data_IF_461020123311
#
_entry.id   IF_461020123311
#
_cell.length_a   1.000
_cell.length_b   1.000
_cell.length_c   1.000
_cell.angle_alpha   90.00
_cell.angle_beta   90.00
_cell.angle_gamma   90.00
#
_symmetry.space_group_name_H-M   'P 1'
#
loop_
_entity.id
_entity.type
_entity.pdbx_description
1 polymer ?
#
# COMPACT_ATOMS: atom_id res chain seq x y z
N UNK A 1 26.53 18.79 -4.87
CA UNK A 1 25.14 19.43 -4.99
C UNK A 1 24.01 19.86 -5.58
N UNK A 2 24.27 18.96 -7.14
CA UNK A 2 23.64 19.31 -7.61
C UNK A 2 22.28 18.17 -7.68
N UNK A 3 22.59 17.11 -6.72
CA UNK A 3 21.17 16.39 -6.76
C UNK A 3 20.33 16.52 -5.93
N UNK A 4 20.45 17.38 -4.88
CA UNK A 4 19.23 17.71 -3.71
C UNK A 4 18.69 18.79 -4.53
N UNK A 5 19.06 19.80 -4.99
CA UNK A 5 18.24 20.88 -5.72
C UNK A 5 17.45 20.22 -6.19
N UNK A 6 18.02 18.88 -6.98
CA UNK A 6 16.78 18.22 -7.60
C UNK A 6 15.39 17.73 -7.58
N UNK A 7 15.51 16.94 -6.51
CA UNK A 7 14.79 16.63 -5.42
C UNK A 7 13.25 17.49 -5.16
N UNK A 8 13.99 18.75 -4.17
CA UNK A 8 13.07 19.81 -4.11
C UNK A 8 12.28 20.15 -5.35
N UNK A 9 12.64 20.64 -6.38
CA UNK A 9 12.04 20.82 -8.03
C UNK A 9 11.58 19.24 -8.13
N UNK A 10 11.78 18.36 -8.54
CA UNK A 10 10.74 17.11 -8.58
C UNK A 10 9.26 17.05 -7.83
N UNK A 11 9.32 17.46 -6.39
CA UNK A 11 8.43 16.85 -5.45
C UNK A 11 7.75 18.43 -5.79
N UNK A 12 7.85 19.37 -6.10
CA UNK A 12 6.90 20.69 -6.28
C UNK A 12 6.79 20.29 -7.64
N UNK A 13 6.81 19.68 -8.68
CA UNK A 13 6.44 19.79 -10.15
C UNK A 13 5.41 18.46 -10.30
N UNK A 14 5.80 17.30 -9.75
CA UNK A 14 5.49 16.01 -10.28
C UNK A 14 4.93 15.18 -8.84
N UNK A 15 4.34 15.89 -7.79
CA UNK A 15 4.29 15.18 -6.76
C UNK A 15 2.23 15.22 -6.70
N UNK A 16 1.89 16.57 -6.78
CA UNK A 16 0.80 16.13 -6.58
C UNK A 16 0.12 15.53 -7.89
N UNK A 17 -1.38 14.82 -7.68
CA UNK A 17 -2.09 14.38 -9.04
C UNK A 17 -2.58 15.03 -9.88
N UNK A 18 -2.61 14.72 -10.99
CA UNK A 18 -3.63 15.39 -12.26
C UNK A 18 -4.82 15.62 -11.70
N UNK A 19 -5.51 16.91 -11.81
CA UNK A 19 -7.30 17.13 -12.12
C UNK A 19 -7.77 15.13 -11.94
N UNK A 20 -7.43 15.07 -13.50
CA UNK A 20 -8.50 13.51 -13.99
C UNK A 20 -7.90 12.70 -12.90
N UNK A 21 -6.65 12.41 -12.62
CA UNK A 21 -6.09 11.24 -11.85
C UNK A 21 -6.61 11.63 -10.43
N UNK A 22 -6.76 12.51 -9.81
CA UNK A 22 -7.75 13.04 -8.40
C UNK A 22 -9.18 12.67 -8.41
N UNK A 23 -9.38 12.40 -9.62
CA UNK A 23 -11.05 12.28 -10.20
C UNK A 23 -11.16 10.92 -9.94
N UNK A 24 -10.37 10.15 -10.31
CA UNK A 24 -10.33 8.73 -10.71
C UNK A 24 -9.82 8.05 -9.32
N UNK A 25 -9.30 8.78 -8.56
CA UNK A 25 -9.07 8.14 -7.00
C UNK A 25 -10.13 8.09 -6.06
N UNK A 26 -11.12 9.03 -6.60
CA UNK A 26 -12.67 9.34 -5.40
C UNK A 26 -13.37 7.46 -5.61
N UNK A 27 -13.45 7.33 -6.66
CA UNK A 27 -13.99 5.94 -6.56
C UNK A 27 -13.88 4.86 -5.87
N UNK A 28 -12.87 4.19 -5.59
CA UNK A 28 -11.91 3.59 -4.82
C UNK A 28 -11.89 3.63 -3.47
N UNK A 29 -11.68 5.43 -3.13
CA UNK A 29 -12.29 5.47 -1.55
C UNK A 29 -13.51 5.20 -1.51
N UNK A 30 -14.60 6.03 -2.02
CA UNK A 30 -16.04 5.67 -1.64
C UNK A 30 -16.15 4.45 -1.27
N UNK A 31 -15.78 3.31 -2.50
CA UNK A 31 -16.31 1.46 -2.59
C UNK A 31 -15.39 1.40 -1.32
N UNK A 32 -14.06 1.31 -1.11
CA UNK A 32 -13.70 0.83 -0.25
C UNK A 32 -14.17 1.48 1.12
N UNK A 33 -14.72 2.80 1.18
CA UNK A 33 -15.10 3.18 2.60
C UNK A 33 -16.31 2.45 3.46
N UNK A 34 -17.50 2.40 1.74
CA UNK A 34 -18.59 1.57 1.63
C UNK A 34 -18.20 0.12 2.51
N UNK A 35 -17.17 -0.68 1.74
CA UNK A 35 -17.06 -2.11 2.33
C UNK A 35 -16.73 -2.40 3.60
N UNK A 36 -15.85 -1.20 4.42
CA UNK A 36 -15.18 -1.04 5.55
C UNK A 36 -16.83 -0.78 6.46
N UNK A 37 -17.51 0.09 6.02
CA UNK A 37 -18.45 0.32 6.99
C UNK A 37 -19.97 -0.58 6.93
N UNK A 38 -19.99 -1.51 5.82
CA UNK A 38 -21.53 -2.27 5.89
C UNK A 38 -21.79 -3.18 6.71
N UNK A 39 -21.11 -3.62 7.54
CA UNK A 39 -21.44 -4.56 8.88
C UNK A 39 -22.34 -3.33 9.74
N UNK A 40 -21.90 -2.39 9.44
CA UNK A 40 -21.99 -1.29 11.01
C UNK A 40 -23.54 -0.63 10.11
N UNK A 41 -24.04 -1.08 9.19
CA UNK A 41 -25.79 0.16 8.73
C UNK A 41 -26.30 -0.84 9.62
N UNK A 42 -26.21 -1.53 10.96
CA UNK A 42 -27.37 -2.29 11.21
C UNK A 42 -27.04 -3.75 12.11
N UNK A 43 -27.40 -3.84 12.98
CA UNK A 43 -26.98 -5.11 13.81
C UNK A 43 -27.96 -5.88 13.60
N UNK A 44 -28.80 -6.19 14.55
CA UNK A 44 -30.18 -6.38 14.49
C UNK A 44 -31.20 -5.84 14.06
N UNK A 45 -31.13 -4.68 13.60
CA UNK A 45 -32.15 -3.51 13.14
C UNK A 45 -31.53 -2.78 12.25
N UNK A 46 -31.81 -2.33 10.97
CA UNK A 46 -31.35 -1.69 10.04
C UNK A 46 -31.07 -0.17 10.58
N UNK A 47 -30.31 0.54 10.46
CA UNK A 47 -30.33 1.88 11.04
C UNK A 47 -29.63 2.97 9.97
N UNK A 48 -30.26 3.62 9.23
CA UNK A 48 -29.93 4.66 8.39
C UNK A 48 -28.65 5.27 8.54
N UNK A 49 -28.87 6.20 10.05
CA UNK A 49 -28.37 7.19 10.86
C UNK A 49 -27.26 6.91 11.10
N UNK A 50 -26.87 5.91 11.79
CA UNK A 50 -25.82 5.22 12.34
C UNK A 50 -25.20 4.42 11.01
N UNK A 51 -25.36 3.97 9.92
CA UNK A 51 -24.38 3.37 8.68
C UNK A 51 -24.39 4.85 8.14
N UNK A 52 -24.98 5.65 8.23
CA UNK A 52 -24.20 7.04 6.99
C UNK A 52 -23.13 8.10 8.33
N UNK A 53 -23.36 7.74 9.29
CA UNK A 53 -22.25 8.15 10.21
C UNK A 53 -20.90 7.37 10.14
N UNK A 54 -21.55 6.52 10.29
CA UNK A 54 -20.31 5.02 10.28
C UNK A 54 -19.36 4.95 8.70
N UNK A 55 -20.22 5.26 8.00
CA UNK A 55 -19.49 5.41 6.61
C UNK A 55 -19.18 6.55 6.64
N UNK A 56 -18.94 7.94 7.44
CA UNK A 56 -18.88 9.53 6.97
C UNK A 56 -16.83 8.93 7.47
N UNK A 57 -17.04 8.66 8.27
CA UNK A 57 -15.83 7.93 9.78
C UNK A 57 -15.23 7.04 9.19
N UNK A 58 -15.40 6.02 8.10
CA UNK A 58 -15.10 5.18 7.12
C UNK A 58 -14.38 6.13 6.00
N UNK A 59 -15.19 6.46 5.46
CA UNK A 59 -14.90 7.28 4.11
C UNK A 59 -13.41 8.41 4.70
N UNK A 60 -13.46 8.90 5.72
CA UNK A 60 -12.44 10.35 6.68
C UNK A 60 -10.86 8.93 6.56
N UNK A 61 -11.16 8.23 7.19
CA UNK A 61 -10.38 6.91 7.49
C UNK A 61 -9.18 5.94 6.31
N UNK A 62 -10.35 5.79 5.28
CA UNK A 62 -9.94 5.33 3.82
C UNK A 62 -9.09 6.68 3.45
N UNK A 63 -9.44 8.19 3.04
CA UNK A 63 -9.18 8.82 2.68
C UNK A 63 -7.80 8.99 3.13
N UNK A 64 -7.51 9.42 4.05
CA UNK A 64 -6.65 9.70 4.45
C UNK A 64 -4.90 8.44 4.58
N UNK A 65 -5.54 7.39 4.68
CA UNK A 65 -4.70 6.26 4.48
C UNK A 65 -4.28 5.73 3.03
N UNK A 66 -5.52 6.06 2.02
CA UNK A 66 -4.96 5.80 0.75
C UNK A 66 -4.48 6.65 0.31
N UNK A 67 -4.33 7.80 0.69
CA UNK A 67 -3.62 9.44 -0.37
C UNK A 67 -2.15 9.19 0.39
N UNK A 68 -2.31 8.41 1.79
CA UNK A 68 -0.80 8.53 2.69
C UNK A 68 -0.07 7.24 1.57
N UNK A 69 -0.42 6.07 1.42
CA UNK A 69 -0.38 5.10 0.55
C UNK A 69 0.09 5.30 -0.60
N UNK A 70 -0.10 6.21 -1.67
CA UNK A 70 -0.19 7.04 -2.74
C UNK A 70 0.74 7.95 -3.25
N UNK A 71 0.85 8.75 -2.15
CA UNK A 71 1.97 9.82 -1.77
C UNK A 71 3.37 8.92 -1.40
N UNK A 72 3.05 7.70 -0.67
CA UNK A 72 4.86 6.99 -0.38
C UNK A 72 4.81 6.29 -1.88
N UNK A 73 3.81 5.76 -2.48
CA UNK A 73 4.87 5.44 -3.85
C UNK A 73 5.38 6.43 -4.55
N UNK A 74 4.89 7.67 -4.78
CA UNK A 74 5.20 8.97 -5.44
C UNK A 74 6.60 9.51 -4.71
N UNK A 75 6.59 9.75 -3.92
CA UNK A 75 7.92 10.10 -3.30
C UNK A 75 9.28 9.45 -3.89
N UNK A 76 8.84 7.71 -3.49
CA UNK A 76 10.00 6.70 -3.66
C UNK A 76 10.18 6.99 -5.18
N UNK A 77 8.94 7.28 -6.03
CA UNK A 77 8.88 7.07 -7.80
C UNK A 77 9.94 8.38 -7.75
N UNK A 78 10.08 9.71 -7.24
CA UNK A 78 10.64 10.62 -7.59
C UNK A 78 12.05 10.80 -6.95
N UNK A 79 12.70 9.81 -6.04
CA UNK A 79 14.03 9.49 -5.65
C UNK A 79 14.80 8.78 -6.76
N UNK A 80 14.16 7.70 -7.86
CA UNK A 80 14.31 7.50 -9.06
C UNK A 80 13.73 7.55 -10.28
N UNK A 81 13.27 9.10 -9.95
CA UNK A 81 13.60 9.71 -11.93
C UNK A 81 12.11 9.47 -12.54
N UNK A 82 10.97 9.08 -11.67
CA UNK A 82 9.69 8.63 -12.26
C UNK A 82 8.90 9.50 -11.90
N UNK A 83 7.63 9.34 -12.91
CA UNK A 83 6.60 9.76 -12.38
C UNK A 83 5.55 8.58 -12.36
N UNK A 84 4.85 8.70 -11.19
CA UNK A 84 3.82 7.41 -11.01
C UNK A 84 2.54 7.95 -11.70
N UNK A 85 1.64 7.36 -11.97
CA UNK A 85 0.03 7.68 -12.27
C UNK A 85 -0.55 6.61 -11.63
N UNK A 86 -2.19 7.12 -10.97
CA UNK A 86 -2.35 6.20 -10.56
C UNK A 86 -3.45 5.61 -11.52
N UNK A 87 -4.50 4.50 -11.22
CA UNK A 87 -5.01 3.93 -11.97
C UNK A 87 -5.75 3.28 -11.51
N UNK A 88 -6.92 3.33 -11.61
CA UNK A 88 -8.18 2.49 -10.91
C UNK A 88 -8.50 1.44 -11.34
N UNK A 89 -8.15 0.02 -10.79
CA UNK A 89 -8.70 -1.54 -10.54
C UNK A 89 -10.28 -1.87 -10.97
N UNK A 90 -10.83 -1.43 -11.35
CA UNK A 90 -12.28 -1.36 -11.36
C UNK A 90 -13.18 -2.72 -11.19
N UNK A 91 -12.40 -3.71 -12.03
CA UNK A 91 -12.75 -5.14 -11.52
C UNK A 91 -12.23 -5.38 -10.05
N UNK A 92 -11.04 -4.95 -9.50
CA UNK A 92 -10.24 -5.32 -8.14
C UNK A 92 -11.68 -4.93 -6.83
N UNK A 93 -12.06 -3.34 -7.33
CA UNK A 93 -13.10 -2.80 -6.52
C UNK A 93 -14.61 -3.65 -6.91
N UNK A 94 -15.08 -3.90 -7.70
CA UNK A 94 -16.30 -4.12 -7.98
C UNK A 94 -16.27 -6.24 -7.17
N UNK A 95 -14.77 -6.91 -7.92
CA UNK A 95 -15.05 -8.06 -6.83
C UNK A 95 -15.05 -7.62 -5.02
N UNK A 96 -14.36 -6.87 -4.49
CA UNK A 96 -14.79 -6.51 -3.49
C UNK A 96 -15.72 -6.15 -2.37
N UNK A 97 -16.43 -5.23 -3.45
CA UNK A 97 -18.33 -5.33 -3.46
C UNK A 97 -18.81 -6.47 -3.58
N UNK A 98 -18.74 -6.90 -4.25
CA UNK A 98 -19.29 -8.42 -4.37
C UNK A 98 -18.95 -9.33 -3.25
N UNK A 99 -17.59 -9.53 -2.86
CA UNK A 99 -17.64 -10.34 -1.57
C UNK A 99 -17.83 -9.55 -0.35
N UNK A 100 -17.95 -8.29 0.01
CA UNK A 100 -18.51 -7.35 0.61
C UNK A 100 -20.11 -7.98 1.11
N UNK A 101 -21.09 -7.84 0.04
CA UNK A 101 -22.44 -8.51 0.30
C UNK A 101 -22.48 -9.75 0.46
N UNK A 102 -21.83 -10.87 0.08
CA UNK A 102 -21.62 -12.11 0.08
C UNK A 102 -21.36 -12.48 1.10
N UNK A 103 -20.28 -11.80 1.99
CA UNK A 103 -20.13 -12.26 3.42
C UNK A 103 -20.63 -10.88 4.60
N UNK A 104 -21.69 -10.69 4.19
CA UNK A 104 -22.64 -9.44 5.08
C UNK A 104 -21.38 -8.59 5.84
N UNK A 105 -20.17 -7.87 4.71
CA UNK A 105 -19.42 -7.17 5.25
C UNK A 105 -18.52 -8.58 6.78
N UNK A 106 -18.18 -9.12 6.41
CA UNK A 106 -17.27 -9.40 7.38
C UNK A 106 -16.19 -9.75 7.16
N UNK A 107 -15.62 -9.75 5.64
CA UNK A 107 -14.27 -10.02 5.20
C UNK A 107 -14.13 -8.75 4.33
N UNK A 108 -13.01 -8.03 4.72
CA UNK A 108 -12.73 -6.97 3.45
C UNK A 108 -11.47 -7.24 2.48
N UNK A 109 -12.29 -7.59 1.09
CA UNK A 109 -11.16 -7.36 0.46
C UNK A 109 -11.23 -5.78 -0.93
N UNK A 110 -9.73 -5.45 -0.49
CA UNK A 110 -9.40 -4.31 -0.63
C UNK A 110 -8.72 -4.23 -2.10
N UNK A 111 -8.76 -4.01 -2.97
CA UNK A 111 -8.34 -4.68 -4.30
C UNK A 111 -8.39 -3.28 -5.07
N UNK A 112 -8.11 -1.53 -4.86
CA UNK A 112 -8.94 -0.57 -5.29
C UNK A 112 -7.98 -0.32 -6.88
N UNK A 113 -6.41 -0.43 -6.79
CA UNK A 113 -5.86 0.10 -7.88
C UNK A 113 -4.18 -0.53 -7.62
N UNK A 114 -4.07 0.06 -9.47
CA UNK A 114 -2.37 0.02 -9.59
C UNK A 114 -1.82 1.08 -10.06
N UNK A 115 -0.73 1.17 -10.64
CA UNK A 115 0.01 2.37 -11.00
C UNK A 115 0.37 2.31 -12.26
N UNK A 116 0.56 3.14 -12.91
CA UNK A 116 1.19 3.50 -14.44
C UNK A 116 3.26 4.37 -13.77
N UNK A 117 3.90 3.59 -14.58
CA UNK A 117 5.09 4.25 -13.94
C UNK A 117 5.31 5.10 -15.47
N UNK A 118 6.13 6.83 -15.47
CA UNK A 118 6.10 7.49 -16.77
C UNK A 118 7.29 7.88 -16.34
N UNK A 119 8.01 8.25 -17.42
CA UNK A 119 9.64 8.45 -17.65
C UNK A 119 9.57 9.89 -17.02
N UNK A 120 10.81 10.36 -16.54
CA UNK A 120 10.76 11.79 -16.44
C UNK A 120 11.86 12.12 -17.51
N UNK A 121 11.53 12.30 -19.00
CA UNK A 121 12.43 12.36 -19.60
C UNK A 121 13.88 13.29 -19.80
N UNK A 122 13.45 14.86 -19.13
CA UNK A 122 14.56 15.72 -18.79
C UNK A 122 15.59 15.37 -17.46
N UNK A 123 15.26 14.49 -16.66
CA UNK A 123 15.58 14.29 -15.07
C UNK A 123 17.16 13.04 -15.15
N UNK A 124 16.64 12.06 -16.86
CA UNK A 124 17.26 11.33 -17.19
C UNK A 124 18.58 10.94 -18.59
N UNK A 125 17.99 12.11 -19.32
CA UNK A 125 19.56 12.39 -19.48
C UNK A 125 20.75 12.12 -19.45
N UNK A 126 21.24 11.14 -20.07
CA UNK A 126 22.45 10.73 -20.13
C UNK A 126 22.76 9.59 -18.88
N UNK A 127 21.56 8.87 -18.20
CA UNK A 127 21.33 7.43 -17.63
C UNK A 127 21.65 6.37 -18.32
N UNK A 128 22.26 5.78 -18.03
CA UNK A 128 22.17 4.00 -18.34
C UNK A 128 21.71 3.32 -18.11
N UNK A 129 20.36 2.77 -19.77
CA UNK A 129 19.22 2.29 -19.92
C UNK A 129 18.05 3.20 -19.41
N UNK A 130 17.76 4.09 -20.53
CA UNK A 130 16.95 4.62 -20.53
C UNK A 130 14.98 4.56 -20.26
N UNK A 131 15.34 3.22 -20.66
CA UNK A 131 13.99 2.82 -20.39
C UNK A 131 13.59 2.88 -18.82
N UNK A 132 12.39 2.35 -18.75
CA UNK A 132 11.71 2.23 -17.83
C UNK A 132 12.35 0.57 -16.72
N UNK A 133 13.03 0.72 -15.55
CA UNK A 133 13.90 -0.20 -15.26
C UNK A 133 12.79 -1.05 -14.16
N UNK A 134 12.57 -2.79 -14.49
CA UNK A 134 11.70 -3.28 -13.67
C UNK A 134 11.33 -3.32 -12.35
N UNK A 135 12.97 -3.35 -12.02
CA UNK A 135 13.94 -3.39 -10.66
C UNK A 135 13.53 -1.77 -9.77
N UNK A 136 13.23 -0.81 -10.40
CA UNK A 136 12.76 0.49 -10.02
C UNK A 136 11.42 0.41 -10.26
N UNK A 137 10.73 -0.47 -10.66
CA UNK A 137 8.91 -0.36 -10.45
C UNK A 137 8.60 -1.00 -9.26
N UNK A 138 9.98 -1.75 -9.08
CA UNK A 138 9.73 -2.80 -7.39
C UNK A 138 9.70 -2.01 -6.04
N UNK A 139 10.87 -1.52 -6.24
CA UNK A 139 11.01 -0.64 -5.26
C UNK A 139 10.14 0.64 -4.79
N UNK A 140 9.77 1.11 -6.03
CA UNK A 140 8.16 2.37 -5.81
C UNK A 140 7.19 1.48 -5.57
N UNK A 141 6.59 0.45 -5.23
CA UNK A 141 5.73 -0.12 -4.98
C UNK A 141 5.91 -0.51 -3.72
N UNK A 142 6.86 -0.45 -3.05
CA UNK A 142 7.39 -0.96 -2.00
C UNK A 142 6.38 0.49 -0.78
N UNK A 143 6.76 1.68 -1.64
CA UNK A 143 6.86 3.02 -0.59
C UNK A 143 5.51 3.08 -0.48
N UNK A 144 4.38 2.31 -0.81
CA UNK A 144 2.76 2.86 -0.33
C UNK A 144 2.90 1.74 1.22
N UNK A 145 3.03 0.35 1.30
CA UNK A 145 3.09 -0.08 2.11
C UNK A 145 4.11 0.22 3.57
N UNK A 146 5.27 0.77 3.40
CA UNK A 146 5.84 1.75 3.98
C UNK A 146 5.58 2.43 4.40
N UNK A 147 4.43 3.49 3.74
CA UNK A 147 4.05 4.88 4.11
C UNK A 147 2.67 4.03 4.92
N UNK A 148 2.10 3.11 4.61
CA UNK A 148 1.07 2.67 5.22
C UNK A 148 1.39 2.62 6.71
N UNK A 149 2.71 1.78 6.85
CA UNK A 149 3.18 1.37 8.29
C UNK A 149 3.92 2.60 8.83
N UNK A 150 4.48 3.62 8.24
CA UNK A 150 4.25 5.06 9.09
C UNK A 150 3.36 5.67 9.29
N UNK A 151 2.15 5.50 8.77
CA UNK A 151 0.83 5.60 9.16
C UNK A 151 0.28 5.17 10.31
N UNK A 152 0.34 3.90 10.88
CA UNK A 152 -0.33 3.49 11.65
C UNK A 152 0.97 4.03 12.69
N UNK A 153 2.14 3.88 12.64
CA UNK A 153 3.13 4.66 13.63
C UNK A 153 2.50 5.66 14.11
N UNK A 154 2.37 6.49 13.45
CA UNK A 154 2.02 7.67 13.88
C UNK A 154 0.32 8.05 14.42
N UNK A 155 -0.44 7.27 14.14
CA UNK A 155 -1.79 7.41 14.47
C UNK A 155 -1.76 6.86 15.67
N UNK A 156 -1.18 5.60 16.34
CA UNK A 156 -0.48 4.85 17.20
C UNK A 156 0.03 6.11 18.22
N UNK A 157 0.66 6.53 18.01
CA UNK A 157 1.64 7.83 18.46
C UNK A 157 0.26 8.86 19.20
N UNK A 158 -0.69 8.90 18.34
CA UNK A 158 -1.77 10.25 18.10
C UNK A 158 -2.87 9.71 19.47
N UNK A 159 -3.02 8.25 19.49
CA UNK A 159 -3.73 7.38 20.05
C UNK A 159 -4.95 8.11 21.55
N UNK A 160 -3.60 9.13 21.86
CA UNK A 160 -4.41 9.26 23.59
C UNK A 160 -5.11 10.91 23.03
N UNK A 161 -5.14 11.32 22.03
CA UNK A 161 -6.08 12.54 21.51
C UNK A 161 -7.28 11.98 20.19
N UNK A 162 -6.97 10.80 19.74
CA UNK A 162 -7.94 10.27 18.77
C UNK A 162 -8.52 9.52 19.53
N UNK A 163 -10.69 9.14 19.04
CA UNK A 163 -11.50 7.75 19.64
C UNK A 163 -10.45 6.59 19.58
N UNK A 164 -11.09 5.69 20.54
CA UNK A 164 -10.34 4.50 20.46
C UNK A 164 -10.65 3.46 18.99
N UNK A 165 -12.08 3.84 19.11
CA UNK A 165 -12.80 3.03 17.85
C UNK A 165 -12.35 3.62 16.44
N UNK A 166 -11.51 5.22 15.97
CA UNK A 166 -11.25 5.28 15.09
C UNK A 166 -10.08 4.91 14.84
N UNK A 167 -8.91 4.67 16.04
CA UNK A 167 -7.72 4.26 15.80
C UNK A 167 -7.63 2.80 15.35
N UNK A 168 -8.53 1.79 16.01
CA UNK A 168 -8.56 0.49 15.95
C UNK A 168 -9.04 0.12 14.32
N UNK A 169 -10.15 0.92 13.86
CA UNK A 169 -10.50 0.92 12.57
C UNK A 169 -9.47 1.52 11.66
N UNK A 170 -8.86 2.47 11.90
CA UNK A 170 -7.70 3.32 10.60
C UNK A 170 -6.72 2.51 11.12
N UNK A 171 -6.07 1.62 11.97
CA UNK A 171 -5.03 0.78 11.77
C UNK A 171 -5.34 -0.48 11.09
N UNK A 172 -6.56 -1.71 11.30
CA UNK A 172 -7.16 -2.47 10.80
C UNK A 172 -7.50 -2.45 9.64
N UNK A 173 -7.53 -1.35 8.82
CA UNK A 173 -7.71 -0.73 7.77
C UNK A 173 -6.70 -0.54 7.07
N UNK A 174 -5.66 0.12 7.19
CA UNK A 174 -3.77 0.22 6.29
C UNK A 174 -3.32 -1.24 6.66
N UNK A 175 -3.27 -2.06 7.53
CA UNK A 175 -3.21 -3.04 7.77
C UNK A 175 -3.48 -4.34 6.75
N UNK A 176 -4.85 -4.06 6.65
CA UNK A 176 -5.88 -5.27 5.20
C UNK A 176 -5.39 -4.44 4.34
N UNK A 177 -5.24 -3.16 3.82
CA UNK A 177 -4.87 -2.32 2.72
C UNK A 177 -3.68 -2.90 2.33
N UNK A 178 -2.68 -2.43 3.14
CA UNK A 178 -1.00 -2.98 2.67
C UNK A 178 -1.05 -4.21 2.04
N UNK A 179 -1.72 -4.86 3.17
CA UNK A 179 -1.02 -6.49 2.56
C UNK A 179 -1.78 -7.28 1.58
N UNK A 180 -3.09 -6.57 1.33
CA UNK A 180 -3.83 -6.57 -0.12
C UNK A 180 -2.79 -6.45 -1.16
N UNK A 181 -2.40 -4.84 -1.18
CA UNK A 181 -2.04 -4.41 -2.67
C UNK A 181 -0.45 -4.80 -2.33
N UNK A 182 0.83 -5.81 -1.56
CA UNK A 182 1.70 -6.51 -1.49
C UNK A 182 1.13 -8.33 -2.01
N UNK A 183 -0.16 -8.12 -2.35
CA UNK A 183 -0.10 -9.45 -3.55
C UNK A 183 0.09 -9.58 -4.75
N UNK A 184 0.79 -10.56 -5.07
CA UNK A 184 1.83 -10.52 -6.50
C UNK A 184 0.76 -10.78 -7.45
N UNK A 185 -0.31 -10.15 -7.27
CA UNK A 185 -1.73 -9.95 -8.18
C UNK A 185 -1.62 -8.84 -9.62
N UNK A 186 -1.68 -8.35 -10.63
CA UNK A 186 -1.37 -7.58 -11.79
C UNK A 186 -2.77 -7.28 -11.75
N UNK A 187 -3.05 -5.94 -11.35
CA UNK A 187 -2.53 -4.69 -11.52
C UNK A 187 -1.08 -4.00 -10.36
N UNK A 188 -1.89 -4.72 -9.29
CA UNK A 188 -1.75 -4.66 -7.88
C UNK A 188 0.10 -4.28 -7.74
N UNK A 189 0.50 -3.39 -6.96
CA UNK A 189 1.54 -2.93 -6.04
C UNK A 189 2.83 -4.12 -6.03
N UNK A 190 1.97 -5.26 -5.08
CA UNK A 190 2.81 -6.36 -5.00
C UNK A 190 3.43 -7.04 -6.47
N UNK A 191 2.64 -7.19 -7.40
CA UNK A 191 3.40 -7.89 -8.61
C UNK A 191 4.43 -7.22 -9.07
N UNK A 192 4.42 -6.02 -8.89
CA UNK A 192 5.85 -4.77 -9.30
C UNK A 192 6.74 -5.28 -8.31
N UNK A 193 6.94 -5.05 -7.42
CA UNK A 193 7.41 -5.77 -6.44
C UNK A 193 8.08 -7.05 -6.39
N UNK A 194 7.48 -7.79 -7.08
CA UNK A 194 7.71 -9.24 -7.40
C UNK A 194 8.78 -9.60 -8.70
N UNK A 195 8.02 -9.04 -9.52
CA UNK A 195 8.67 -9.03 -10.90
C UNK A 195 10.00 -7.79 -10.56
N UNK A 196 10.04 -6.97 -9.91
CA UNK A 196 11.20 -6.20 -9.42
C UNK A 196 12.60 -6.97 -9.31
N UNK A 197 12.04 -7.82 -8.43
CA UNK A 197 13.51 -8.48 -7.48
C UNK A 197 12.28 -9.63 -6.78
N UNK A 198 12.50 -10.99 -6.80
CA UNK A 198 12.16 -12.08 -6.42
C UNK A 198 12.42 -12.41 -5.16
N UNK A 199 13.80 -11.74 -4.89
CA UNK A 199 14.68 -11.89 -3.60
C UNK A 199 13.96 -10.41 -2.95
N UNK A 200 13.97 -9.77 -3.45
CA UNK A 200 13.71 -8.01 -2.43
C UNK A 200 11.86 -8.24 -2.19
N UNK A 201 11.03 -9.07 -3.15
CA UNK A 201 9.88 -9.34 -2.50
C UNK A 201 9.70 -10.63 -1.42
N UNK A 202 10.72 -11.47 -1.58
CA UNK A 202 10.31 -12.19 -0.56
C UNK A 202 11.10 -11.37 0.84
N UNK A 203 11.86 -10.93 1.06
CA UNK A 203 12.35 -10.22 2.23
C UNK A 203 11.21 -9.09 2.47
N UNK A 204 10.43 -8.05 1.89
CA UNK A 204 9.77 -6.97 1.85
C UNK A 204 8.79 -7.74 2.28
N UNK A 205 8.07 -8.76 1.64
CA UNK A 205 6.91 -9.09 2.09
C UNK A 205 6.27 -9.33 3.05
N UNK A 206 6.82 -10.73 3.73
CA UNK A 206 6.98 -11.00 5.19
C UNK A 206 7.29 -10.16 5.75
N UNK A 207 8.51 -9.12 6.09
CA UNK A 207 9.02 -7.92 6.79
C UNK A 207 7.92 -7.18 6.89
N UNK A 208 7.15 -6.50 6.00
CA UNK A 208 5.40 -5.68 6.11
C UNK A 208 4.50 -6.34 6.82
N UNK A 209 4.39 -7.62 5.99
CA UNK A 209 3.09 -8.16 6.90
C UNK A 209 3.46 -8.69 8.28
N UNK A 210 4.74 -9.05 9.06
CA UNK A 210 4.88 -9.17 9.87
C UNK A 210 4.64 -7.89 10.59
N UNK A 211 5.51 -7.07 10.03
CA UNK A 211 5.42 -5.63 10.88
C UNK A 211 3.99 -4.72 11.22
N UNK A 212 2.97 -5.29 10.32
CA UNK A 212 1.51 -4.80 10.31
C UNK A 212 0.85 -5.56 11.17
N UNK A 213 1.05 -7.14 11.69
CA UNK A 213 0.10 -7.91 12.36
C UNK A 213 0.73 -7.54 14.05
N UNK A 214 2.25 -7.17 14.02
CA UNK A 214 2.56 -7.13 15.50
C UNK A 214 2.15 -5.53 15.65
N UNK A 215 2.25 -4.19 15.16
CA UNK A 215 1.72 -3.26 15.10
C UNK A 215 0.01 -3.80 15.74
N UNK A 216 -0.51 -4.16 14.96
CA UNK A 216 -2.33 -4.84 15.20
C UNK A 216 -2.07 -5.18 16.47
N UNK A 217 -1.78 -6.09 17.15
CA UNK A 217 -1.44 -6.87 18.20
C UNK A 217 -0.81 -5.98 19.26
N UNK A 218 -0.46 -4.68 18.93
CA UNK A 218 -0.66 -3.75 20.61
C UNK A 218 0.93 -4.05 21.06
N UNK A 219 1.73 -4.96 20.34
CA UNK A 219 3.41 -5.15 20.51
C UNK A 219 3.99 -3.55 20.63
N UNK A 220 5.30 -3.41 21.71
CA UNK A 220 6.15 -1.86 21.48
C UNK A 220 6.69 -1.72 19.98
N UNK A 221 6.52 -0.60 19.66
CA UNK A 221 6.98 -0.31 18.23
C UNK A 221 8.08 -0.61 17.89
N UNK A 222 9.22 -0.79 19.04
CA UNK A 222 10.80 -1.55 18.85
C UNK A 222 10.84 -3.13 18.69
N UNK A 223 10.14 -3.66 19.30
CA UNK A 223 10.12 -4.83 18.77
C UNK A 223 9.03 -5.64 18.23
N UNK A 224 8.18 -4.78 17.66
CA UNK A 224 7.62 -5.25 16.37
C UNK A 224 8.14 -4.29 14.89
N UNK A 225 8.85 -3.91 14.86
CA UNK A 225 10.05 -3.17 13.41
C UNK A 225 11.34 -4.22 13.72
N UNK A 226 11.50 -4.49 14.82
CA UNK A 226 13.03 -5.44 15.36
C UNK A 226 12.66 -6.90 14.70
N UNK A 227 10.96 -7.12 15.27
CA UNK A 227 11.28 -8.63 15.04
C UNK A 227 10.40 -8.98 13.79
N UNK A 228 9.63 -7.83 13.00
CA UNK A 228 9.39 -8.21 11.43
C UNK A 228 10.67 -8.13 11.06
N UNK A 229 11.87 -7.15 10.77
CA UNK A 229 13.04 -7.37 10.13
C UNK A 229 14.00 -8.49 10.55
N UNK A 230 13.95 -9.56 11.41
CA UNK A 230 14.44 -10.81 11.94
C UNK A 230 13.25 -11.99 10.81
N UNK A 231 12.10 -11.37 11.25
CA UNK A 231 11.34 -12.39 10.64
C UNK A 231 11.58 -12.61 8.60
N UNK A 232 11.32 -11.45 8.25
CA UNK A 232 11.85 -10.87 6.74
C UNK A 232 13.04 -11.61 6.74
N UNK A 233 13.94 -11.27 7.08
CA UNK A 233 15.35 -12.06 6.99
C UNK A 233 15.57 -13.38 7.03
N UNK A 234 14.69 -14.07 8.19
CA UNK A 234 14.48 -15.50 7.72
C UNK A 234 13.61 -16.48 6.86
N UNK A 235 12.82 -15.63 6.45
CA UNK A 235 11.90 -16.10 5.27
C UNK A 235 12.81 -15.89 4.18
N UNK A 236 13.72 -14.82 4.08
CA UNK A 236 14.68 -14.17 2.68
C UNK A 236 15.99 -15.45 3.00
N UNK A 237 16.28 -15.81 3.49
CA UNK A 237 17.33 -16.74 3.63
C UNK A 237 16.44 -18.40 3.59
N UNK A 238 15.57 -18.36 4.10
CA UNK A 238 14.76 -19.93 3.67
C UNK A 238 14.06 -20.08 1.96
N UNK A 239 13.79 -18.65 1.48
CA UNK A 239 13.66 -18.52 0.11
C UNK A 239 14.98 -19.06 -0.40
N UNK A 240 15.88 -18.43 -0.52
CA UNK A 240 17.27 -18.01 -1.29
C UNK A 240 17.37 -20.20 -1.56
N UNK A 241 17.50 -20.39 -0.11
CA UNK A 241 18.47 -21.78 -0.04
C UNK A 241 17.32 -23.21 -0.98
N UNK A 242 15.89 -22.76 -0.50
CA UNK A 242 15.07 -23.99 -0.91
C UNK A 242 14.68 -23.53 -2.65
N UNK A 243 14.37 -22.17 -3.05
CA UNK A 243 14.14 -21.38 -4.26
C UNK A 243 15.05 -21.08 -5.29
N UNK A 244 16.00 -20.20 -4.65
CA UNK A 244 17.03 -19.75 -5.70
C UNK A 244 18.09 -19.91 -5.88
N UNK A 245 18.73 -20.55 -4.94
CA UNK A 245 19.99 -21.60 -5.67
C UNK A 245 19.93 -22.99 -6.04
N UNK A 246 19.05 -23.46 -6.34
CA UNK A 246 18.59 -24.41 -7.56
C UNK A 246 18.36 -23.77 -9.09
N UNK A 247 17.92 -22.81 -8.68
CA UNK A 247 17.54 -21.97 -10.32
C UNK A 247 19.06 -21.81 -11.04
N UNK A 248 20.21 -21.56 -10.26
CA UNK A 248 21.58 -21.30 -10.41
C UNK A 248 22.45 -22.39 -11.03
N UNK A 249 22.15 -23.45 -9.88
CA UNK A 249 22.82 -24.63 -10.58
C UNK A 249 22.59 -25.25 -11.42
N UNK A 250 21.61 -25.30 -12.08
CA UNK A 250 21.01 -25.53 -13.61
C UNK A 250 20.33 -27.05 -13.33
N UNK A 251 19.49 -27.79 -13.99
CA UNK A 251 19.10 -29.01 -13.68
C UNK A 251 20.67 -29.91 -14.07
N UNK A 252 20.47 -30.52 -12.91
CA UNK A 252 21.69 -31.89 -12.86
C UNK A 252 21.08 -32.79 -13.56
#
# INVERSE_FOLDING_TARGET
>A
MAEIIDYKDKVKRYFLPERREFISMLPPVVGMAFIISFKEWGGETFDVAAGLANFALALLIVAVSFFTFDAGQRLLGLTINYRLRFKVWTFGLLFGLVICFLTNGSVWVLLPSGFLVEHLTGHRLGWFRYGINIFGQGIMALGGPVASIVLIILIKLFSFALPAAFVDKAVLFNVVFAITQMLPIPPLAGSKAYFGSKMTYAFSMPAIVSALLLLAIDIPLFISIGGAILIGLILWILYYAFFEQNVWSGPG
#
